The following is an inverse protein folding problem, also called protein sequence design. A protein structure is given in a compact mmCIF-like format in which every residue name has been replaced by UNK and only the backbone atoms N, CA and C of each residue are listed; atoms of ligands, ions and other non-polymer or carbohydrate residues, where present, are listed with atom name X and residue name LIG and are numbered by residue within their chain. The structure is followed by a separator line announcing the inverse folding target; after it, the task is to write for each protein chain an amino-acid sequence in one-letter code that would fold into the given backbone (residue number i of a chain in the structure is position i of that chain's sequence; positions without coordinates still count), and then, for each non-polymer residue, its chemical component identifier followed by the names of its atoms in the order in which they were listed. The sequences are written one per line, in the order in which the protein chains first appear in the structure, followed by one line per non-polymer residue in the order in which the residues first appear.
data_IF_716309605579
#
_entry.id   IF_716309605579
#
_cell.length_a   1.000
_cell.length_b   1.000
_cell.length_c   1.000
_cell.angle_alpha   90.00
_cell.angle_beta   90.00
_cell.angle_gamma   90.00
#
_symmetry.space_group_name_H-M   'P 1'
#
loop_
_entity.id
_entity.type
_entity.pdbx_description
1 polymer ?
#
# COMPACT_ATOMS: atom_id res chain seq x y z
N UNK A 1 55.10 6.94 -7.16
CA UNK A 1 54.55 7.49 -8.09
C UNK A 1 52.95 6.34 -8.60
N UNK A 2 53.74 4.87 -9.46
CA UNK A 2 52.97 4.04 -9.83
C UNK A 2 52.09 3.50 -8.78
N UNK A 3 52.72 2.83 -7.29
CA UNK A 3 51.68 2.72 -6.81
C UNK A 3 50.54 3.24 -5.95
N UNK A 4 50.65 4.43 -5.47
CA UNK A 4 49.42 5.35 -5.28
C UNK A 4 48.46 5.24 -6.86
N UNK A 5 49.31 5.62 -7.44
CA UNK A 5 48.13 5.65 -8.97
C UNK A 5 47.28 3.71 -9.14
N UNK A 6 47.96 2.53 -8.86
CA UNK A 6 47.48 1.22 -8.82
C UNK A 6 46.25 1.43 -7.45
N UNK A 7 46.70 1.97 -6.36
CA UNK A 7 46.05 2.10 -5.14
C UNK A 7 44.49 2.94 -5.37
N UNK A 8 44.70 4.02 -6.31
CA UNK A 8 43.47 4.94 -6.12
C UNK A 8 42.77 4.23 -7.27
N UNK A 9 43.21 3.52 -8.68
CA UNK A 9 42.42 2.83 -9.30
C UNK A 9 41.68 1.37 -8.63
N UNK A 10 42.47 0.96 -7.69
CA UNK A 10 41.60 0.07 -6.93
C UNK A 10 40.14 0.43 -6.27
N UNK A 11 40.69 1.46 -5.53
CA UNK A 11 39.75 2.20 -4.48
C UNK A 11 38.63 2.84 -5.30
N UNK A 12 39.08 2.82 -6.61
CA UNK A 12 37.92 3.74 -7.52
C UNK A 12 37.13 2.91 -8.11
N UNK A 13 37.68 1.48 -8.51
CA UNK A 13 36.97 0.71 -8.66
C UNK A 13 36.26 -0.24 -7.96
N UNK A 14 36.61 0.03 -6.43
CA UNK A 14 35.86 -0.83 -5.53
C UNK A 14 34.58 0.11 -4.81
N UNK A 15 34.62 1.24 -4.98
CA UNK A 15 33.67 2.06 -4.58
C UNK A 15 32.60 2.16 -5.69
N UNK A 16 32.92 2.01 -7.38
CA UNK A 16 32.12 2.49 -8.15
C UNK A 16 31.17 0.83 -8.28
N UNK A 17 32.10 -0.63 -7.82
CA UNK A 17 31.13 -1.72 -8.00
C UNK A 17 30.16 -1.42 -6.96
N UNK A 18 30.52 -1.29 -5.80
CA UNK A 18 29.47 -0.64 -4.23
C UNK A 18 28.27 0.06 -4.79
N UNK A 19 28.63 1.59 -5.63
CA UNK A 19 27.75 2.67 -5.90
C UNK A 19 26.67 1.13 -6.73
N UNK A 20 27.33 0.49 -7.58
CA UNK A 20 26.40 0.06 -8.76
C UNK A 20 25.32 -0.58 -8.21
N UNK A 21 25.93 -1.53 -7.35
CA UNK A 21 25.15 -2.99 -6.38
C UNK A 21 24.15 -2.33 -5.59
N UNK A 22 24.50 -1.05 -5.04
CA UNK A 22 23.44 -0.36 -3.95
C UNK A 22 22.44 0.15 -5.16
N UNK A 23 22.44 0.90 -5.96
CA UNK A 23 21.43 1.10 -7.54
C UNK A 23 20.70 -0.01 -7.79
N UNK A 24 21.05 -1.33 -7.85
CA UNK A 24 20.70 -2.32 -8.66
C UNK A 24 19.42 -2.65 -7.03
N UNK A 25 20.20 -2.72 -6.08
CA UNK A 25 19.20 -2.99 -4.65
C UNK A 25 18.33 -2.03 -4.50
N UNK A 26 18.01 -0.58 -4.78
CA UNK A 26 17.18 0.03 -4.99
C UNK A 26 16.21 0.21 -5.75
N UNK A 27 16.58 -0.28 -7.35
CA UNK A 27 15.61 -0.91 -8.50
C UNK A 27 15.01 -1.70 -7.83
N UNK A 28 15.74 -2.57 -7.11
CA UNK A 28 14.97 -4.30 -6.94
C UNK A 28 13.74 -3.80 -5.91
N UNK A 29 14.14 -3.03 -4.80
CA UNK A 29 12.91 -2.73 -3.13
C UNK A 29 12.35 -2.04 -4.17
N UNK A 30 12.67 -0.71 -4.97
CA UNK A 30 11.10 0.10 -5.94
C UNK A 30 10.58 -0.74 -5.57
N UNK A 31 10.69 -1.82 -7.10
CA UNK A 31 9.89 -2.68 -7.66
C UNK A 31 9.20 -3.53 -7.13
N UNK A 32 9.67 -3.87 -5.53
CA UNK A 32 9.22 -4.77 -4.65
C UNK A 32 8.03 -3.80 -3.81
N UNK A 33 8.48 -2.74 -3.75
CA UNK A 33 7.29 -1.86 -3.07
C UNK A 33 6.57 -1.29 -3.79
N UNK A 34 6.45 -1.31 -5.23
CA UNK A 34 5.74 -0.98 -6.44
C UNK A 34 4.67 -2.51 -6.75
N UNK A 35 5.21 -3.38 -6.43
CA UNK A 35 4.64 -4.69 -6.37
C UNK A 35 3.69 -4.60 -5.64
N UNK A 36 3.97 -4.32 -4.24
CA UNK A 36 3.33 -4.47 -2.65
C UNK A 36 2.61 -3.59 -2.59
N UNK A 37 2.58 -2.29 -3.36
CA UNK A 37 2.16 -0.93 -3.76
C UNK A 37 0.60 -1.09 -3.55
N UNK A 38 0.00 -0.58 -2.45
CA UNK A 38 -1.53 -0.59 -2.55
C UNK A 38 -1.84 0.16 -3.95
N UNK A 39 -1.60 0.89 -4.59
CA UNK A 39 -1.60 1.67 -6.30
C UNK A 39 -2.16 0.25 -7.14
N UNK A 40 -1.33 -1.09 -7.36
CA UNK A 40 -2.09 -2.26 -8.34
C UNK A 40 -3.08 -3.00 -7.66
N UNK A 41 -3.44 -2.72 -6.91
CA UNK A 41 -5.02 -3.22 -6.02
C UNK A 41 -5.87 -2.19 -7.10
N UNK A 42 -5.52 -0.87 -6.24
CA UNK A 42 -6.75 0.10 -7.14
C UNK A 42 -6.68 -0.05 -8.01
N UNK A 43 -5.54 -0.41 -9.07
CA UNK A 43 -5.71 -0.87 -10.62
C UNK A 43 -6.25 -1.74 -10.83
N UNK A 44 -6.47 -2.88 -10.06
CA UNK A 44 -7.24 -3.62 -10.23
C UNK A 44 -8.76 -3.66 -10.15
N UNK A 45 -9.26 -2.54 -9.70
CA UNK A 45 -10.80 -2.13 -8.88
C UNK A 45 -10.84 -2.22 -8.00
N UNK A 46 -9.95 -2.76 -6.57
CA UNK A 46 -10.29 -2.83 -5.57
C UNK A 46 -10.03 -1.31 -4.81
N UNK A 47 -10.98 -1.23 -3.48
CA UNK A 47 -10.91 0.42 -3.13
C UNK A 47 -10.05 0.17 -1.50
N UNK A 48 -9.65 0.97 -0.93
CA UNK A 48 -9.39 1.32 0.97
C UNK A 48 -10.29 1.85 1.23
N UNK A 49 -11.14 1.74 2.16
CA UNK A 49 -11.97 2.53 3.25
C UNK A 49 -11.23 2.80 4.39
N UNK A 50 -11.38 4.19 4.21
CA UNK A 50 -10.73 4.82 5.76
C UNK A 50 -11.91 5.51 6.48
N UNK A 51 -11.63 5.80 7.65
CA UNK A 51 -12.46 6.66 8.53
C UNK A 51 -12.16 8.62 7.93
N UNK A 52 -13.57 8.63 7.87
CA UNK A 52 -13.17 10.23 7.33
C UNK A 52 -12.70 11.18 8.26
N UNK A 53 -13.01 11.09 9.43
CA UNK A 53 -12.69 11.65 10.78
C UNK A 53 -11.41 11.38 11.21
N UNK A 54 -10.07 11.26 11.08
CA UNK A 54 -8.89 11.23 11.80
C UNK A 54 -8.45 11.33 13.14
N UNK A 55 -9.18 9.95 13.56
CA UNK A 55 -9.22 9.05 14.67
C UNK A 55 -8.35 8.18 14.61
N UNK A 56 -7.33 7.63 14.95
CA UNK A 56 -6.83 6.01 14.40
C UNK A 56 -7.34 5.36 15.37
N UNK A 57 -7.82 4.04 15.44
CA UNK A 57 -8.04 2.96 16.33
C UNK A 57 -6.19 1.98 16.44
N UNK A 58 -5.95 2.18 14.60
CA UNK A 58 -4.50 1.79 14.69
C UNK A 58 -3.73 3.11 13.57
N UNK A 59 -2.67 3.48 13.51
CA UNK A 59 -2.60 4.49 12.22
C UNK A 59 -1.40 3.11 11.35
N UNK A 60 -1.98 3.05 10.16
CA UNK A 60 -0.95 2.99 9.23
C UNK A 60 0.06 3.44 8.97
N UNK A 61 1.61 3.00 8.81
CA UNK A 61 2.24 4.41 8.14
C UNK A 61 2.37 5.34 7.64
N UNK A 62 0.90 5.53 6.48
CA UNK A 62 0.17 6.77 6.58
C UNK A 62 -0.47 7.43 6.51
N UNK A 63 -0.81 7.08 8.31
CA UNK A 63 -1.65 7.93 9.06
C UNK A 63 -3.08 8.07 8.85
N UNK A 64 -3.14 7.20 7.91
CA UNK A 64 -5.29 6.75 7.84
C UNK A 64 -5.46 5.77 8.56
N UNK A 65 -7.11 5.60 9.17
CA UNK A 65 -7.64 4.54 10.16
C UNK A 65 -8.12 3.97 9.15
N UNK A 66 -8.05 2.86 8.77
CA UNK A 66 -8.38 1.84 7.52
C UNK A 66 -9.18 1.16 8.08
N UNK A 67 -10.47 1.29 7.86
CA UNK A 67 -11.18 0.13 8.22
C UNK A 67 -11.30 -0.97 7.96
N UNK A 68 -11.87 -2.35 9.08
CA UNK A 68 -11.19 -3.56 8.60
C UNK A 68 -12.29 -4.65 8.98
N UNK A 69 -12.97 -4.02 10.12
CA UNK A 69 -13.92 -4.77 10.61
C UNK A 69 -15.79 -4.02 10.62
N UNK A 70 -16.11 -4.56 10.12
CA UNK A 70 -17.78 -4.20 9.88
C UNK A 70 -18.30 -3.09 11.34
N UNK A 71 -17.83 -3.46 12.69
CA UNK A 71 -17.97 -2.67 13.60
C UNK A 71 -17.24 -1.27 13.86
N UNK A 72 -16.42 -1.20 12.97
CA UNK A 72 -15.78 -0.09 12.97
C UNK A 72 -15.81 1.18 11.90
N UNK A 73 -17.36 0.78 11.17
CA UNK A 73 -18.12 1.79 10.67
C UNK A 73 -19.29 1.49 10.86
N UNK A 74 -20.10 1.35 12.66
CA UNK A 74 -21.62 2.08 12.25
C UNK A 74 -22.42 2.46 11.56
N UNK A 75 -23.92 2.42 11.63
CA UNK A 75 -24.77 3.21 10.48
C UNK A 75 -24.20 4.90 10.80
N UNK A 76 -24.18 5.69 9.76
CA UNK A 76 -24.05 7.31 9.88
C UNK A 76 -22.57 7.74 9.44
N UNK A 77 -21.24 6.74 9.92
CA UNK A 77 -19.68 7.20 10.13
C UNK A 77 -19.34 7.60 8.14
N UNK A 78 -18.70 8.51 8.47
CA UNK A 78 -18.39 9.31 7.69
C UNK A 78 -16.95 8.20 6.68
N UNK A 79 -17.01 8.08 5.69
CA UNK A 79 -16.12 7.34 5.24
C UNK A 79 -15.45 8.01 3.78
N UNK A 80 -13.91 8.03 3.58
CA UNK A 80 -12.98 8.65 2.71
C UNK A 80 -12.81 7.37 2.09
N UNK A 81 -13.08 6.86 0.95
CA UNK A 81 -12.87 5.75 -0.46
C UNK A 81 -11.69 5.79 -1.29
N UNK A 82 -10.65 5.62 -0.71
CA UNK A 82 -9.82 5.27 -2.06
C UNK A 82 -9.24 4.57 -2.90
N UNK A 83 -9.57 5.30 -4.22
CA UNK A 83 -9.44 4.17 -5.70
C UNK A 83 -8.17 4.72 -6.88
N UNK A 84 -8.22 3.99 -7.73
CA UNK A 84 -7.02 3.97 -8.38
C UNK A 84 -6.42 5.82 -8.77
N UNK A 85 -8.11 6.16 -9.49
CA UNK A 85 -7.53 8.05 -9.26
C UNK A 85 -8.23 8.68 -8.49
N UNK A 86 -8.26 8.22 -7.72
CA UNK A 86 -8.53 9.27 -6.57
C UNK A 86 -9.13 9.02 -4.97
N UNK A 87 -9.68 9.95 -4.57
CA UNK A 87 -10.66 9.68 -3.38
C UNK A 87 -12.49 10.38 -3.32
N UNK A 88 -13.26 9.49 -3.03
CA UNK A 88 -14.42 10.32 -2.39
C UNK A 88 -15.12 9.89 -1.32
N UNK A 89 -16.07 10.32 -1.12
CA UNK A 89 -16.60 10.42 0.23
C UNK A 89 -17.57 9.23 0.33
N UNK A 90 -17.88 8.78 1.28
CA UNK A 90 -19.00 7.48 1.70
C UNK A 90 -19.56 7.58 3.22
N UNK A 91 -20.96 7.31 3.03
CA UNK A 91 -21.58 7.06 4.34
C UNK A 91 -22.19 5.56 4.61
N UNK A 92 -21.72 4.82 5.83
CA UNK A 92 -21.46 3.20 6.55
C UNK A 92 -23.32 3.42 6.34
N UNK A 93 -23.77 2.25 6.26
CA UNK A 93 -25.12 1.69 6.04
C UNK A 93 -25.22 1.18 8.01
N UNK A 94 -24.26 0.92 8.05
CA UNK A 94 -23.87 -0.75 9.04
C UNK A 94 -23.18 -1.64 8.57
N UNK A 95 -23.22 -2.78 9.37
CA UNK A 95 -23.29 -3.85 9.51
C UNK A 95 -24.45 -4.76 8.64
N UNK A 96 -24.34 -5.00 7.42
CA UNK A 96 -25.26 -5.93 6.71
C UNK A 96 -25.32 -7.32 6.90
N UNK A 97 -26.04 -8.04 7.68
CA UNK A 97 -26.33 -8.81 7.63
C UNK A 97 -26.06 -9.89 6.49
N UNK A 98 -25.33 -10.53 5.78
CA UNK A 98 -25.92 -11.57 4.92
C UNK A 98 -26.90 -12.31 5.22
N UNK A 99 -28.06 -12.28 4.36
CA UNK A 99 -29.21 -13.07 4.62
C UNK A 99 -28.88 -14.24 3.48
N UNK A 100 -28.87 -15.62 4.11
CA UNK A 100 -29.02 -16.80 3.33
C UNK A 100 -30.05 -16.49 1.59
N UNK A 101 -28.92 -16.42 0.89
CA UNK A 101 -29.50 -16.50 -0.30
C UNK A 101 -28.66 -17.27 -1.53
N UNK A 102 -28.90 -18.61 -1.31
CA UNK A 102 -28.96 -19.85 -2.32
C UNK A 102 -29.75 -21.22 -1.60
N UNK A 103 -31.02 -20.58 -2.05
CA UNK A 103 -32.32 -22.15 -1.54
C UNK A 103 -32.81 -21.19 -3.07
N UNK A 104 -32.55 -21.87 -4.23
CA UNK A 104 -32.93 -22.06 -5.26
C UNK A 104 -32.43 -23.50 -6.02
N UNK A 105 -33.36 -24.66 -6.37
CA UNK A 105 -34.69 -24.48 -6.88
C UNK A 105 -33.87 -26.31 -7.60
N UNK A 106 -34.02 -27.24 -6.53
CA UNK A 106 -34.32 -28.41 -7.54
C UNK A 106 -35.51 -29.24 -7.09
N UNK A 107 -37.04 -28.64 -7.86
CA UNK A 107 -37.76 -30.10 -7.53
C UNK A 107 -37.91 -30.89 -9.36
#
# INVERSE_FOLDING_TARGET
AEEIERLLRRSSAAVSSTVVRAADQLVHLQAQVRALSPQKTLDRGYAVVELANGRPARATAAGHAVVRAPSEAPSGTALSVRVAQGLFGATSTGELQQGETHARDEA
#
